data_IF_248501547575
#
_entry.id   IF_248501547575
#
_cell.length_a   1.000
_cell.length_b   1.000
_cell.length_c   1.000
_cell.angle_alpha   90.00
_cell.angle_beta   90.00
_cell.angle_gamma   90.00
#
_symmetry.space_group_name_H-M   'P 1'
#
loop_
_entity.id
_entity.type
_entity.pdbx_description
1 polymer ?
#
# COMPACT_ATOMS: atom_id res chain seq x y z
N UNK A 1 6.49 -0.76 -8.31
CA UNK A 1 5.91 0.31 -7.76
C UNK A 1 5.03 1.16 -8.77
N UNK A 2 3.83 1.04 -9.00
CA UNK A 2 3.38 1.54 -10.36
C UNK A 2 2.72 3.37 -10.17
N UNK A 3 2.58 4.00 -10.83
CA UNK A 3 2.54 5.33 -10.54
C UNK A 3 0.82 5.84 -9.98
N UNK A 4 -0.19 4.62 -9.94
CA UNK A 4 -1.12 4.84 -9.26
C UNK A 4 -0.38 4.80 -7.50
N UNK A 5 0.24 3.83 -7.01
CA UNK A 5 0.53 3.38 -6.07
C UNK A 5 1.71 5.09 -5.26
N UNK A 6 2.44 5.22 -5.98
CA UNK A 6 3.03 6.57 -5.81
C UNK A 6 2.04 7.76 -5.56
N UNK A 7 1.34 7.65 -6.51
CA UNK A 7 -0.12 9.03 -5.89
C UNK A 7 -0.92 8.62 -5.02
N UNK A 8 -1.33 7.87 -4.31
CA UNK A 8 -1.95 7.35 -3.37
C UNK A 8 -1.40 7.11 -2.02
N UNK A 9 -0.13 6.91 -2.07
CA UNK A 9 1.08 7.20 -1.00
C UNK A 9 0.93 8.81 -0.37
N UNK A 10 1.16 9.37 -1.83
CA UNK A 10 1.12 11.09 -1.75
C UNK A 10 0.01 11.67 -1.00
N UNK A 11 -1.13 11.43 -1.67
CA UNK A 11 -2.57 11.63 -1.33
C UNK A 11 -2.49 11.36 0.69
N UNK A 12 -2.30 9.88 0.69
CA UNK A 12 -2.18 9.40 1.93
C UNK A 12 -1.48 10.58 3.39
N UNK A 13 -0.15 11.30 2.79
CA UNK A 13 0.41 11.87 3.37
C UNK A 13 0.13 13.09 3.36
N UNK A 14 -0.77 13.67 2.49
CA UNK A 14 -1.18 15.01 2.73
C UNK A 14 -2.26 14.49 3.67
N UNK A 15 -3.43 13.78 3.47
CA UNK A 15 -4.05 13.49 4.73
C UNK A 15 -3.61 13.38 6.29
N UNK A 16 -2.47 12.89 6.38
CA UNK A 16 -2.07 12.95 7.90
C UNK A 16 -1.70 13.99 8.33
N UNK A 17 -0.82 14.83 7.09
CA UNK A 17 -0.34 16.51 7.35
C UNK A 17 -1.43 16.89 8.06
N UNK A 18 -2.68 17.27 7.20
CA UNK A 18 -3.78 18.20 7.65
C UNK A 18 -4.59 17.05 8.63
N UNK A 19 -4.86 15.93 9.28
CA UNK A 19 -5.06 15.55 10.84
C UNK A 19 -3.94 16.16 11.28
N UNK A 20 -2.69 15.69 11.03
CA UNK A 20 -1.95 16.67 12.31
C UNK A 20 -2.13 17.85 13.07
N UNK A 21 -2.18 18.86 11.61
CA UNK A 21 -2.32 20.38 11.49
C UNK A 21 -4.29 20.57 12.40
N UNK A 22 -4.73 19.74 12.38
CA UNK A 22 -6.01 20.15 12.90
C UNK A 22 -5.69 19.61 14.36
N UNK A 23 -4.72 18.96 15.11
CA UNK A 23 -4.59 18.00 15.86
C UNK A 23 -3.42 19.20 16.95
N UNK A 24 -3.37 19.92 16.36
CA UNK A 24 -2.17 21.61 16.46
C UNK A 24 -0.67 20.75 16.98
N UNK A 25 -0.64 19.65 16.08
CA UNK A 25 1.19 18.97 16.41
C UNK A 25 1.33 19.50 14.91
N UNK A 26 2.90 19.75 15.03
CA UNK A 26 3.91 20.24 14.82
C UNK A 26 4.00 19.16 13.38
N UNK A 27 4.40 19.56 12.11
CA UNK A 27 4.89 18.85 11.20
C UNK A 27 6.29 18.32 11.03
N UNK A 28 6.50 16.93 11.00
CA UNK A 28 8.16 16.38 10.53
C UNK A 28 8.70 17.65 9.91
N UNK A 29 9.79 17.77 10.10
CA UNK A 29 10.32 18.69 9.16
C UNK A 29 11.59 17.88 8.55
N UNK A 30 11.62 17.86 7.22
CA UNK A 30 12.80 17.25 6.41
C UNK A 30 14.37 17.21 7.10
N UNK A 31 14.88 17.89 8.29
CA UNK A 31 15.84 17.34 8.82
C UNK A 31 15.76 16.69 10.04
N UNK A 32 14.42 15.96 10.69
CA UNK A 32 14.03 15.70 11.71
C UNK A 32 14.65 14.50 11.64
N UNK A 33 15.14 14.08 12.70
CA UNK A 33 15.94 12.67 12.69
C UNK A 33 15.72 11.34 12.84
N UNK A 34 14.48 12.08 13.80
CA UNK A 34 12.91 10.72 14.29
C UNK A 34 11.95 11.56 14.35
N UNK A 35 10.81 11.64 13.38
CA UNK A 35 10.17 12.25 13.62
C UNK A 35 8.96 11.29 14.09
N UNK A 36 8.91 10.09 13.31
CA UNK A 36 7.99 9.13 14.26
C UNK A 36 8.06 8.33 15.70
N UNK A 37 9.70 9.16 16.39
CA UNK A 37 9.53 8.59 17.76
C UNK A 37 8.79 9.83 18.22
N UNK A 38 8.80 10.92 17.92
CA UNK A 38 8.24 12.19 18.26
C UNK A 38 6.29 12.01 18.57
N UNK A 39 6.26 11.57 17.28
CA UNK A 39 4.44 11.28 17.01
C UNK A 39 4.00 10.51 17.48
N UNK A 40 4.71 9.34 17.88
CA UNK A 40 4.52 7.89 18.61
C UNK A 40 4.36 8.35 20.03
N UNK A 41 4.92 9.38 20.26
CA UNK A 41 5.19 9.74 22.22
C UNK A 41 3.71 10.60 22.27
N UNK A 42 3.52 11.55 21.04
CA UNK A 42 2.19 12.64 21.28
C UNK A 42 0.79 11.76 21.12
N UNK A 43 0.17 11.40 22.22
CA UNK A 43 -1.56 10.61 22.03
C UNK A 43 -2.23 11.41 21.45
N UNK A 44 -2.49 12.93 21.28
CA UNK A 44 -3.04 13.73 20.04
C UNK A 44 -2.29 13.40 18.98
N UNK A 45 -1.40 12.96 18.23
CA UNK A 45 -1.20 11.94 17.01
C UNK A 45 -1.61 10.57 16.91
N UNK A 46 -1.86 10.07 17.68
CA UNK A 46 -2.36 8.32 17.62
C UNK A 46 -3.53 8.02 16.53
N UNK A 47 -4.40 9.11 16.70
CA UNK A 47 -5.77 8.95 15.96
C UNK A 47 -5.36 9.10 14.03
N UNK A 48 -4.44 10.46 14.33
CA UNK A 48 -4.12 10.43 12.48
C UNK A 48 -3.32 9.03 12.23
N UNK A 49 -2.24 8.64 12.89
CA UNK A 49 -1.46 7.53 12.65
C UNK A 49 -1.81 6.48 12.53
N UNK A 50 -2.97 5.92 12.74
CA UNK A 50 -4.29 4.60 12.92
C UNK A 50 -4.67 5.31 11.79
N UNK A 51 -5.16 6.45 11.42
CA UNK A 51 -5.71 6.55 9.77
C UNK A 51 -4.78 6.70 8.81
N UNK A 52 -3.96 7.13 9.01
CA UNK A 52 -2.09 7.03 7.96
C UNK A 52 -1.84 5.65 7.77
N UNK A 53 -1.76 4.96 8.89
CA UNK A 53 -1.35 3.39 8.49
C UNK A 53 -2.48 1.75 8.17
N UNK A 54 -3.62 2.89 8.74
CA UNK A 54 -5.41 1.82 7.75
C UNK A 54 -5.05 1.86 6.07
N UNK A 55 -5.06 3.41 5.71
CA UNK A 55 -5.13 4.12 4.31
C UNK A 55 -3.99 2.94 3.63
N UNK A 56 -2.73 3.29 3.98
CA UNK A 56 -1.77 2.54 4.01
C UNK A 56 -1.83 1.25 3.71
N UNK A 57 -2.15 0.26 4.68
CA UNK A 57 -2.51 -0.85 4.59
C UNK A 57 -3.62 -1.82 3.71
N UNK A 58 -5.03 -0.54 3.54
CA UNK A 58 -6.34 -1.34 2.69
C UNK A 58 -5.37 -0.64 1.45
N UNK A 59 -4.48 -0.03 1.03
CA UNK A 59 -3.84 0.08 -0.60
C UNK A 59 -3.26 -1.10 -1.00
N UNK A 60 -2.20 -1.24 -0.15
CA UNK A 60 -1.28 -2.32 -0.04
C UNK A 60 -2.21 -4.00 -0.22
N UNK A 61 -3.48 -3.95 0.10
CA UNK A 61 -4.02 -5.16 -0.03
C UNK A 61 -5.15 -5.15 -1.32
N UNK A 62 -5.42 -3.96 -1.29
CA UNK A 62 -5.86 -3.66 -2.67
C UNK A 62 -4.78 -4.53 -4.18
N UNK A 63 -3.71 -3.71 -3.73
CA UNK A 63 -2.59 -3.93 -4.95
C UNK A 63 -2.63 -5.93 -4.78
N UNK A 64 -2.61 -5.93 -3.51
CA UNK A 64 -2.37 -7.76 -3.88
C UNK A 64 -3.36 -8.81 -4.22
N UNK A 65 -4.86 -8.05 -4.25
CA UNK A 65 -5.97 -8.89 -4.62
C UNK A 65 -5.90 -8.40 -5.92
N UNK A 66 -5.72 -6.89 -6.43
CA UNK A 66 -5.60 -7.05 -7.95
C UNK A 66 -4.31 -7.78 -8.69
N UNK A 67 -3.33 -8.18 -8.02
CA UNK A 67 -2.02 -9.32 -8.21
C UNK A 67 -2.68 -10.80 -7.96
N UNK A 68 -3.44 -11.17 -7.67
CA UNK A 68 -3.97 -12.11 -7.42
C UNK A 68 -4.81 -12.63 -8.04
N UNK A 69 -5.34 -11.36 -8.60
CA UNK A 69 -7.17 -11.69 -10.13
C UNK A 69 -6.05 -11.73 -10.75
N UNK A 70 -4.42 -10.93 -11.14
CA UNK A 70 -4.20 -10.86 -12.53
C UNK A 70 -3.63 -12.12 -12.93
N UNK A 71 -2.80 -12.66 -11.49
CA UNK A 71 -2.15 -14.41 -11.42
C UNK A 71 -3.56 -15.12 -12.25
N UNK A 72 -4.40 -15.27 -11.53
CA UNK A 72 -6.07 -16.04 -11.79
C UNK A 72 -5.95 -16.16 -13.05
N UNK A 73 -6.11 -15.04 -13.42
CA UNK A 73 -6.65 -14.95 -15.29
C UNK A 73 -5.64 -15.17 -16.02
N UNK A 74 -4.38 -15.13 -15.42
CA UNK A 74 -3.07 -15.59 -16.19
C UNK A 74 -3.13 -17.13 -15.71
N UNK A 75 -4.08 -18.21 -15.54
CA UNK A 75 -3.70 -18.87 -15.16
C UNK A 75 -4.75 -19.93 -16.35
N UNK A 76 -5.33 -19.37 -16.95
CA UNK A 76 -6.42 -19.43 -17.87
C UNK A 76 -5.85 -20.10 -19.55
N UNK A 77 -4.19 -20.03 -19.85
CA UNK A 77 -3.68 -20.09 -21.22
C UNK A 77 -2.79 -20.64 -21.27
N UNK A 78 -2.29 -22.01 -20.52
CA UNK A 78 -1.10 -22.23 -20.45
C UNK A 78 -1.69 -23.94 -20.45
N UNK A 79 -2.81 -24.61 -20.46
CA UNK A 79 -2.93 -25.76 -20.43
C UNK A 79 -3.54 -26.50 -21.66
N UNK A 80 -3.35 -26.22 -22.76
CA UNK A 80 -3.21 -26.91 -23.95
C UNK A 80 -2.13 -26.99 -25.14
N UNK A 81 -0.78 -27.49 -24.99
CA UNK A 81 0.01 -28.21 -25.84
C UNK A 81 0.91 -28.53 -24.75
N UNK A 82 1.07 -29.91 -24.65
CA UNK A 82 0.94 -30.87 -25.72
C UNK A 82 0.73 -32.46 -24.65
N UNK A 83 -0.39 -33.08 -26.19
CA UNK A 83 -0.71 -34.41 -25.61
C UNK A 83 -0.48 -34.99 -26.82
N UNK A 84 0.47 -34.59 -28.03
CA UNK A 84 0.90 -35.88 -29.21
C UNK A 84 2.65 -36.47 -29.10
N UNK A 85 2.04 -37.18 -28.01
CA UNK A 85 3.27 -38.11 -28.00
C UNK A 85 2.40 -39.66 -27.16
N UNK A 86 1.83 -40.77 -28.14
CA UNK A 86 1.73 -42.00 -27.59
C UNK A 86 0.94 -42.83 -28.71
N UNK A 87 1.85 -43.51 -29.51
CA UNK A 87 1.17 -44.05 -30.30
C UNK A 87 1.84 -44.88 -31.75
N UNK A 88 2.85 -45.70 -31.19
CA UNK A 88 3.69 -46.86 -32.41
C UNK A 88 2.61 -48.16 -31.82
N UNK A 89 2.17 -48.11 -33.48
CA UNK A 89 1.38 -49.64 -33.52
C UNK A 89 1.36 -49.55 -34.87
#
# INVERSE_FOLDING_TARGET
MTLQDVRSAQTAREALFKALKEAKIIRPGPTEEAPEARLFADRKATKALLEYIGAITAQRSEQQAAEEALRADCWGIETMEEDDREGEG
#
